data_IF_425191617045
#
_entry.id   IF_425191617045
#
_cell.length_a   1.000
_cell.length_b   1.000
_cell.length_c   1.000
_cell.angle_alpha   90.00
_cell.angle_beta   90.00
_cell.angle_gamma   90.00
#
_symmetry.space_group_name_H-M   'P 1'
#
loop_
_entity.id
_entity.type
_entity.pdbx_description
1 polymer ?
#
# COMPACT_ATOMS: atom_id res chain seq x y z
N UNK A 1 7.66 18.19 11.29
CA UNK A 1 8.68 17.55 9.94
C UNK A 1 8.15 15.84 9.88
N UNK A 2 8.22 16.20 8.66
CA UNK A 2 8.06 14.14 8.70
C UNK A 2 9.03 13.51 8.25
N UNK A 3 9.24 12.61 7.54
CA UNK A 3 10.21 11.54 7.56
C UNK A 3 10.00 11.14 6.06
N UNK A 4 11.15 11.17 5.19
CA UNK A 4 11.28 10.29 3.96
C UNK A 4 11.96 8.83 4.17
N UNK A 5 11.40 8.03 3.35
CA UNK A 5 11.65 6.48 3.58
C UNK A 5 11.78 6.43 1.77
N UNK A 6 13.36 5.77 2.22
CA UNK A 6 13.22 5.08 0.34
C UNK A 6 12.71 3.72 0.71
N UNK A 7 11.65 3.67 -0.66
CA UNK A 7 11.07 2.08 -0.84
C UNK A 7 10.88 1.58 -2.30
N UNK A 8 10.39 0.01 -2.27
CA UNK A 8 10.08 -0.01 -3.38
C UNK A 8 8.86 -0.31 -4.13
N UNK A 9 8.00 0.16 -4.60
CA UNK A 9 6.85 0.12 -5.13
C UNK A 9 6.11 -0.64 -5.90
N UNK A 10 5.24 -1.58 -5.71
CA UNK A 10 4.58 -2.83 -6.32
C UNK A 10 2.96 -2.25 -6.39
N UNK A 11 2.53 -3.08 -7.05
CA UNK A 11 0.88 -3.13 -7.04
C UNK A 11 0.03 -4.26 -6.97
N UNK A 12 -1.29 -4.42 -6.40
CA UNK A 12 -1.57 -5.37 -6.19
C UNK A 12 -2.95 -5.11 -6.80
N UNK A 13 -3.45 -6.33 -6.70
CA UNK A 13 -5.06 -6.25 -7.14
C UNK A 13 -5.91 -7.10 -5.99
N UNK A 14 -6.89 -6.96 -5.64
CA UNK A 14 -8.16 -7.76 -4.40
C UNK A 14 -8.73 -8.58 -5.28
N UNK A 15 -7.62 -9.75 -5.06
CA UNK A 15 -7.80 -11.35 -5.57
C UNK A 15 -7.62 -12.60 -4.99
N UNK A 16 -7.96 -13.42 -4.85
CA UNK A 16 -7.55 -14.64 -4.04
C UNK A 16 -5.71 -14.82 -4.10
N UNK A 17 -5.45 -14.66 -5.48
CA UNK A 17 -3.98 -15.12 -5.88
C UNK A 17 -2.74 -14.37 -5.38
N UNK A 18 -3.22 -12.93 -5.14
CA UNK A 18 -2.67 -11.91 -4.67
C UNK A 18 -2.87 -11.48 -2.96
N UNK A 19 -3.75 -12.16 -2.20
CA UNK A 19 -4.09 -11.92 -1.46
C UNK A 19 -4.43 -12.98 -0.39
N UNK A 20 -4.86 -13.18 0.66
CA UNK A 20 -5.44 -13.92 1.50
C UNK A 20 -6.96 -14.65 1.17
N UNK A 21 -7.68 -15.26 2.05
CA UNK A 21 -9.22 -15.59 1.68
C UNK A 21 -10.12 -14.44 1.73
N UNK A 22 -9.72 -13.54 2.07
CA UNK A 22 -10.91 -12.27 1.95
C UNK A 22 -9.86 -10.89 1.60
N UNK A 23 -9.51 -11.24 0.14
CA UNK A 23 -9.01 -10.12 -0.61
C UNK A 23 -9.72 -8.71 -0.79
N UNK A 24 -11.06 -9.09 -0.40
CA UNK A 24 -11.18 -7.50 -0.39
C UNK A 24 -11.73 -6.75 0.87
N UNK A 25 -11.21 -7.47 1.97
CA UNK A 25 -10.62 -6.86 3.41
C UNK A 25 -9.71 -6.62 3.29
N UNK A 26 -8.89 -5.27 3.77
CA UNK A 26 -7.62 -5.03 4.29
C UNK A 26 -7.59 -5.21 5.74
N UNK A 27 -5.95 -5.59 6.01
CA UNK A 27 -5.68 -5.95 7.45
C UNK A 27 -6.20 -5.12 7.93
N UNK A 28 -6.77 -3.46 8.59
CA UNK A 28 -7.09 -2.64 9.25
C UNK A 28 -8.38 -3.00 9.26
N UNK A 29 -9.28 -3.90 8.64
CA UNK A 29 -10.55 -4.78 8.51
C UNK A 29 -11.82 -3.61 7.80
N UNK A 30 -11.02 -3.13 6.78
CA UNK A 30 -11.81 -1.90 5.50
C UNK A 30 -12.32 -2.91 4.34
N UNK A 31 -13.63 -2.57 4.31
CA UNK A 31 -13.79 -3.58 3.05
C UNK A 31 -13.75 -2.62 1.46
N UNK A 32 -13.04 -3.12 0.60
CA UNK A 32 -13.43 -2.64 -0.78
C UNK A 32 -14.66 -2.67 -1.56
N UNK A 33 -15.41 -1.67 -1.24
CA UNK A 33 -15.99 -1.57 -1.89
C UNK A 33 -16.76 -2.32 -3.59
N UNK A 34 -15.22 -2.52 -3.99
CA UNK A 34 -15.83 -2.78 -5.86
C UNK A 34 -14.39 -3.16 -6.36
N UNK A 35 -14.11 -4.04 -6.10
CA UNK A 35 -12.34 -4.66 -6.89
C UNK A 35 -12.12 -4.19 -8.13
N UNK A 36 -13.41 -4.25 -9.04
CA UNK A 36 -12.92 -3.76 -10.01
C UNK A 36 -13.09 -2.17 -10.67
N UNK A 37 -13.40 -1.38 -8.98
CA UNK A 37 -13.25 -0.05 -9.51
C UNK A 37 -12.45 0.29 -8.10
N UNK A 38 -11.34 0.17 -7.92
CA UNK A 38 -11.07 0.67 -6.52
C UNK A 38 -9.60 1.70 -6.26
N UNK A 39 -8.94 2.00 -7.81
CA UNK A 39 -8.34 2.35 -7.72
C UNK A 39 -7.95 4.17 -7.02
N UNK A 40 -9.09 4.82 -7.20
CA UNK A 40 -9.60 5.58 -7.06
C UNK A 40 -9.97 6.00 -5.21
N UNK A 41 -9.49 4.47 -4.47
CA UNK A 41 -9.57 4.95 -2.53
C UNK A 41 -7.80 5.35 -2.69
N UNK A 42 -7.06 5.34 -3.41
CA UNK A 42 -5.71 5.28 -3.38
C UNK A 42 -5.26 4.81 -2.04
N UNK A 43 -5.87 3.94 -1.61
CA UNK A 43 -5.21 2.59 -0.48
C UNK A 43 -3.59 1.91 -0.79
N UNK A 44 -3.46 1.76 0.02
CA UNK A 44 -1.62 1.47 -0.35
C UNK A 44 -1.72 0.22 0.84
N UNK A 45 -1.03 -0.98 0.76
CA UNK A 45 -0.13 -1.84 1.93
C UNK A 45 1.25 -1.16 2.17
N UNK A 46 1.57 -1.44 3.39
CA UNK A 46 3.22 -1.52 3.16
C UNK A 46 3.63 -2.48 4.13
N UNK A 47 5.22 -3.15 4.15
CA UNK A 47 5.90 -3.67 4.31
C UNK A 47 5.53 -3.87 6.13
N UNK A 48 5.52 -4.79 6.55
CA UNK A 48 5.19 -4.78 8.19
C UNK A 48 6.54 -4.46 8.97
N UNK A 49 7.56 -4.05 8.62
CA UNK A 49 8.72 -3.69 8.99
C UNK A 49 8.34 -2.28 9.00
N UNK A 50 7.56 -1.04 8.46
CA UNK A 50 7.37 -0.06 8.59
C UNK A 50 5.91 0.58 9.71
N UNK A 51 5.12 -0.85 10.40
CA UNK A 51 4.02 -0.85 10.87
C UNK A 51 4.49 -0.10 12.64
N UNK A 52 3.81 0.21 13.56
CA UNK A 52 4.16 0.87 14.25
C UNK A 52 4.00 -1.11 15.71
N UNK A 53 3.28 -1.87 15.22
CA UNK A 53 3.53 -2.86 15.68
C UNK A 53 5.10 -3.69 15.78
N UNK A 54 5.72 -3.49 14.72
CA UNK A 54 7.26 -3.72 14.39
C UNK A 54 8.20 -2.38 14.83
N UNK A 55 7.64 -1.17 15.85
CA UNK A 55 8.37 -0.23 15.80
C UNK A 55 8.57 0.65 14.78
N UNK A 56 7.98 0.50 13.54
CA UNK A 56 8.02 1.56 12.53
C UNK A 56 7.23 2.63 12.82
N UNK A 57 7.14 3.57 11.80
CA UNK A 57 6.35 5.13 12.01
C UNK A 57 5.01 4.91 11.14
N UNK A 58 4.63 3.95 11.04
CA UNK A 58 3.39 4.16 10.03
C UNK A 58 2.00 3.14 10.85
N UNK A 59 0.93 4.12 10.72
CA UNK A 59 -0.14 2.86 11.29
C UNK A 59 -1.28 3.27 10.69
N UNK A 60 -2.15 1.75 10.59
CA UNK A 60 -3.43 1.99 9.89
C UNK A 60 -4.04 3.04 9.91
N UNK A 61 -4.79 3.66 9.12
CA UNK A 61 -5.33 5.02 8.76
C UNK A 61 -4.62 6.31 8.40
N UNK A 62 -3.30 6.16 8.43
CA UNK A 62 -2.22 7.24 8.28
C UNK A 62 -2.44 7.36 7.24
N UNK A 63 -2.45 9.27 6.79
CA UNK A 63 -1.94 9.57 5.18
C UNK A 63 -0.50 10.00 4.93
N UNK A 64 -0.16 8.98 3.87
CA UNK A 64 1.50 9.83 3.59
C UNK A 64 1.50 9.66 1.85
N UNK A 65 2.33 10.49 2.31
CA UNK A 65 2.81 11.17 0.10
C UNK A 65 3.77 10.38 -0.23
N UNK A 66 3.53 9.46 -2.06
CA UNK A 66 4.38 8.84 -1.89
C UNK A 66 4.83 9.61 -3.33
N UNK A 67 6.56 9.32 -3.71
CA UNK A 67 6.67 10.11 -4.75
C UNK A 67 7.26 8.56 -5.43
N UNK A 68 6.48 8.35 -6.44
CA UNK A 68 6.52 6.98 -7.63
C UNK A 68 6.24 7.35 -8.90
N UNK A 69 6.63 8.03 -9.47
CA UNK A 69 6.67 8.56 -11.30
C UNK A 69 5.22 8.97 -11.17
N UNK A 70 4.13 8.03 -12.18
CA UNK A 70 2.80 8.56 -12.63
C UNK A 70 1.94 8.26 -11.40
N UNK A 71 2.27 7.32 -10.37
CA UNK A 71 1.72 7.01 -8.80
C UNK A 71 1.97 8.10 -7.53
N UNK A 72 2.99 9.50 -7.85
CA UNK A 72 2.99 10.31 -6.75
C UNK A 72 1.67 11.15 -6.50
N UNK A 73 1.49 10.45 -5.28
CA UNK A 73 0.30 11.63 -4.63
C UNK A 73 -0.07 11.06 -3.40
N UNK A 74 -1.07 11.41 -2.62
CA UNK A 74 -1.45 10.82 -1.04
C UNK A 74 -2.02 9.66 -1.05
N UNK A 75 -1.85 8.59 -0.04
CA UNK A 75 -2.33 7.72 -0.05
C UNK A 75 -2.90 7.17 1.42
N UNK A 76 -3.65 6.44 1.63
CA UNK A 76 -3.82 5.98 2.72
C UNK A 76 -3.74 4.54 3.04
N UNK A 77 -2.79 4.61 4.27
CA UNK A 77 -2.23 3.07 4.75
C UNK A 77 -3.53 2.06 5.21
N UNK A 78 -4.06 1.15 4.32
CA UNK A 78 -5.07 0.17 4.89
C UNK A 78 -4.70 -1.13 5.21
N UNK A 79 -3.39 -1.50 4.82
CA UNK A 79 -3.07 -2.89 4.69
C UNK A 79 -1.70 -2.97 4.75
N UNK A 80 -1.16 -4.10 5.07
CA UNK A 80 0.03 -5.20 5.33
C UNK A 80 0.46 -5.81 4.20
N UNK A 81 1.96 -5.71 3.58
CA UNK A 81 2.19 -6.94 2.91
C UNK A 81 2.78 -8.42 3.94
N UNK A 82 3.57 -9.44 3.02
CA UNK A 82 3.65 -10.23 3.97
C UNK A 82 5.26 -10.01 4.60
N UNK A 83 5.65 -10.38 5.80
CA UNK A 83 6.22 -10.04 6.74
C UNK A 83 7.28 -10.31 6.02
N UNK A 84 7.86 -11.53 4.89
CA UNK A 84 9.04 -11.25 4.12
C UNK A 84 9.27 -10.23 3.23
N UNK A 85 8.66 -9.05 2.87
CA UNK A 85 9.12 -7.83 2.72
C UNK A 85 9.39 -6.80 3.36
N UNK A 86 10.34 -6.53 2.82
CA UNK A 86 10.91 -4.97 3.80
C UNK A 86 10.94 -3.41 2.77
N UNK A 87 10.67 -3.11 3.50
CA UNK A 87 11.15 -1.06 2.76
C UNK A 87 10.23 -1.58 1.48
N UNK A 88 8.83 -1.80 1.43
CA UNK A 88 8.02 -2.06 0.18
C UNK A 88 7.07 -1.35 0.74
N UNK A 89 5.66 -1.02 -0.61
CA UNK A 89 4.92 -0.72 -0.71
C UNK A 89 4.09 -1.07 -2.03
N UNK A 90 2.72 -1.32 -1.61
CA UNK A 90 1.90 -2.05 -2.50
C UNK A 90 0.45 -1.20 -2.71
N UNK A 91 0.91 -0.72 -4.30
CA UNK A 91 -0.62 0.24 -4.61
C UNK A 91 -1.95 -0.38 -4.64
N UNK A 92 -2.59 -0.21 -3.97
CA UNK A 92 -4.20 -1.13 -4.81
C UNK A 92 -4.79 -0.65 -5.74
N UNK A 93 -4.76 -1.53 -7.12
CA UNK A 93 -5.25 -0.71 -7.95
C UNK A 93 -6.72 -2.21 -8.52
N UNK A 94 -7.74 -1.01 -9.29
CA UNK A 94 -8.90 -1.94 -9.67
C UNK A 94 -8.52 -3.39 -10.64
N UNK A 95 -9.25 -4.27 -10.66
CA UNK A 95 -8.55 -5.52 -11.08
C UNK A 95 -8.82 -4.77 -12.62
N UNK A 96 -7.73 -5.13 -13.31
CA UNK A 96 -7.46 -5.22 -14.87
C UNK A 96 -6.59 -3.95 -15.31
N UNK A 97 -5.90 -3.12 -14.38
CA UNK A 97 -5.26 -2.36 -14.36
C UNK A 97 -4.08 -2.83 -14.72
N UNK A 98 -2.99 -1.84 -16.12
CA UNK A 98 -1.80 -2.67 -16.38
C UNK A 98 -0.53 -2.81 -15.28
N UNK A 99 -0.17 -3.81 -15.13
CA UNK A 99 0.69 -3.74 -13.98
C UNK A 99 2.15 -2.63 -14.23
N UNK A 100 2.72 -2.26 -13.04
CA UNK A 100 3.76 -1.45 -12.93
C UNK A 100 4.83 -1.69 -11.92
N UNK A 101 5.78 -1.22 -11.44
CA UNK A 101 6.38 -1.26 -10.47
C UNK A 101 7.58 -0.03 -11.00
N UNK A 102 7.97 0.72 -9.43
CA UNK A 102 8.68 1.75 -8.97
C UNK A 102 9.89 0.59 -8.17
N UNK A 103 11.57 0.79 -8.53
CA UNK A 103 12.88 0.24 -7.40
C UNK A 103 12.89 1.65 -6.68
N UNK A 104 12.70 2.47 -6.70
CA UNK A 104 13.25 3.72 -6.06
C UNK A 104 11.72 5.00 -6.18
N UNK A 105 11.24 4.71 -5.24
CA UNK A 105 10.19 5.00 -4.30
C UNK A 105 10.29 5.81 -3.16
N UNK A 106 9.57 7.33 -2.99
CA UNK A 106 10.06 7.66 -1.87
C UNK A 106 8.63 7.96 -0.93
N UNK A 107 8.37 7.58 0.38
CA UNK A 107 7.40 7.66 0.74
C UNK A 107 7.53 8.63 2.41
N UNK A 108 6.58 9.66 2.28
CA UNK A 108 7.03 10.49 3.07
C UNK A 108 5.63 10.62 3.83
N UNK A 109 6.29 10.72 5.72
CA UNK A 109 5.43 10.47 6.64
C UNK A 109 5.67 11.75 7.26
N UNK A 110 3.92 12.63 7.94
CA UNK A 110 4.38 13.31 8.53
C UNK A 110 3.30 13.22 9.97
#
# INVERSE_FOLDING_TARGET
CGDTLEVSATMYYPVIDQCDDTPDITADQTKIPNIYDCSYLRWIAVSQDLLWFNNGPIRYGDTVWVIAGHKTGKYIVRDAMNKRFKNKIDFLESVGTDLYSFKNAKLLIS
#
